data_IF_097655124943
#
_entry.id   IF_097655124943
#
_cell.length_a   1.000
_cell.length_b   1.000
_cell.length_c   1.000
_cell.angle_alpha   90.00
_cell.angle_beta   90.00
_cell.angle_gamma   90.00
#
_symmetry.space_group_name_H-M   'P 1'
#
loop_
_entity.id
_entity.type
_entity.pdbx_description
1 polymer ?
#
# COMPACT_ATOMS: atom_id res chain seq x y z
N UNK A 1 -19.94 -4.30 -15.60
CA UNK A 1 -20.04 -3.36 -14.48
C UNK A 1 -19.64 -2.39 -14.84
N UNK A 2 -20.27 -1.10 -13.96
CA UNK A 2 -19.69 0.37 -14.34
C UNK A 2 -18.30 0.40 -13.71
N UNK A 3 -17.61 1.25 -14.17
CA UNK A 3 -16.14 1.36 -13.85
C UNK A 3 -16.40 1.85 -12.31
N UNK A 4 -17.44 2.76 -11.83
CA UNK A 4 -17.39 3.20 -10.57
C UNK A 4 -17.51 1.75 -9.43
N UNK A 5 -17.84 0.43 -9.81
CA UNK A 5 -18.54 -0.60 -9.47
C UNK A 5 -16.76 -0.98 -8.85
N UNK A 6 -15.98 -1.36 -10.27
CA UNK A 6 -14.74 -1.96 -10.14
C UNK A 6 -13.84 -0.96 -9.24
N UNK A 7 -13.84 0.18 -9.66
CA UNK A 7 -12.89 1.33 -8.41
C UNK A 7 -13.06 1.05 -6.88
N UNK A 8 -14.35 1.02 -6.82
CA UNK A 8 -14.67 1.02 -5.31
C UNK A 8 -14.14 -0.86 -5.17
N UNK A 9 -14.57 -1.81 -5.68
CA UNK A 9 -14.22 -3.11 -5.66
C UNK A 9 -12.60 -3.04 -5.45
N UNK A 10 -11.75 -2.66 -6.51
CA UNK A 10 -10.38 -1.91 -6.15
C UNK A 10 -10.02 -1.56 -5.06
N UNK A 11 -10.53 -0.45 -4.52
CA UNK A 11 -10.18 0.43 -3.48
C UNK A 11 -10.53 -0.23 -2.33
N UNK A 12 -11.29 -0.87 -2.40
CA UNK A 12 -12.00 -2.02 -0.66
C UNK A 12 -10.97 -2.89 -0.46
N UNK A 13 -10.31 -3.43 -1.64
CA UNK A 13 -9.13 -5.02 -1.69
C UNK A 13 -8.13 -3.96 -1.50
N UNK A 14 -7.70 -2.50 -1.70
CA UNK A 14 -6.39 -2.01 -1.30
C UNK A 14 -6.17 -1.45 -0.38
N UNK A 15 -7.45 -0.87 0.38
CA UNK A 15 -7.33 -0.58 1.98
C UNK A 15 -7.16 -1.69 2.67
N UNK A 16 -8.22 -2.69 2.57
CA UNK A 16 -7.41 -3.53 3.53
C UNK A 16 -6.37 -4.49 3.11
N UNK A 17 -5.51 -4.48 2.11
CA UNK A 17 -3.51 -5.03 2.19
C UNK A 17 -3.19 -3.32 2.89
N UNK A 18 -3.67 -2.28 2.85
CA UNK A 18 -2.44 -1.58 3.36
C UNK A 18 -2.66 -1.18 4.95
N UNK A 19 -4.26 -1.96 5.47
CA UNK A 19 -4.23 -1.71 6.97
C UNK A 19 -3.77 -3.05 7.45
N UNK A 20 -3.58 -4.22 7.05
CA UNK A 20 -2.66 -5.28 7.67
C UNK A 20 -1.10 -4.66 7.49
N UNK A 21 -0.73 -3.67 6.12
CA UNK A 21 0.90 -3.80 6.42
C UNK A 21 1.07 -3.09 7.87
N UNK A 22 0.49 -1.67 7.92
CA UNK A 22 1.12 -0.76 8.72
C UNK A 22 0.92 -1.47 10.37
N UNK A 23 -0.26 -2.71 10.43
CA UNK A 23 -0.31 -3.00 11.54
C UNK A 23 1.34 -4.01 11.35
N UNK A 24 1.77 -4.67 10.69
CA UNK A 24 2.85 -5.50 10.93
C UNK A 24 3.71 -4.95 11.21
N UNK A 25 4.20 -3.71 10.34
CA UNK A 25 5.04 -2.65 10.52
C UNK A 25 5.10 -2.13 11.83
N UNK A 26 3.79 -1.71 12.52
CA UNK A 26 4.30 -1.61 13.76
C UNK A 26 4.25 -2.64 14.64
N UNK A 27 3.73 -4.28 14.44
CA UNK A 27 4.25 -5.07 15.25
C UNK A 27 5.73 -5.48 15.19
N UNK A 28 6.76 -5.41 14.38
CA UNK A 28 7.96 -6.28 14.31
C UNK A 28 8.74 -5.70 15.12
N UNK A 29 8.86 -4.42 15.62
CA UNK A 29 9.40 -3.29 16.62
C UNK A 29 10.96 -3.37 15.38
N UNK A 30 11.29 -3.61 14.50
CA UNK A 30 12.53 -3.81 13.83
C UNK A 30 13.33 -2.27 14.15
N UNK A 31 12.51 -1.65 13.81
CA UNK A 31 13.08 -0.16 14.03
C UNK A 31 12.35 1.17 13.47
N UNK A 32 12.97 2.35 14.04
CA UNK A 32 12.11 3.27 14.43
C UNK A 32 11.95 3.68 12.97
N UNK A 33 12.65 4.17 11.87
CA UNK A 33 11.80 3.69 10.19
C UNK A 33 11.14 3.18 10.19
N UNK A 34 10.66 2.09 10.80
CA UNK A 34 9.42 1.33 10.09
C UNK A 34 8.10 1.79 11.03
N UNK A 35 7.87 2.40 12.27
CA UNK A 35 6.91 2.46 13.36
C UNK A 35 6.91 4.12 12.09
N UNK A 36 7.49 4.82 11.75
CA UNK A 36 7.27 5.86 11.05
C UNK A 36 6.69 5.62 9.29
N UNK A 37 6.80 5.10 8.66
CA UNK A 37 6.45 3.90 7.92
C UNK A 37 5.05 3.52 8.25
N UNK A 38 4.62 2.98 9.06
CA UNK A 38 3.46 2.32 9.82
C UNK A 38 2.82 3.40 9.79
N UNK A 39 3.19 4.81 10.64
CA UNK A 39 2.31 6.21 10.62
C UNK A 39 1.71 6.41 9.43
N UNK A 40 2.66 6.80 8.61
CA UNK A 40 2.03 7.29 6.93
C UNK A 40 1.41 6.41 6.46
N UNK A 41 1.50 4.86 6.51
CA UNK A 41 0.57 3.84 5.61
C UNK A 41 -0.59 4.14 6.43
N UNK A 42 -0.71 3.89 7.68
CA UNK A 42 -2.02 4.50 8.40
C UNK A 42 -2.82 5.81 7.75
N UNK A 43 -2.07 6.53 7.56
CA UNK A 43 -2.27 8.21 7.17
C UNK A 43 -2.87 8.07 5.56
N UNK A 44 -2.19 6.92 4.69
CA UNK A 44 -2.54 6.83 3.70
C UNK A 44 -4.15 6.64 3.56
N UNK A 45 -4.36 5.71 4.33
CA UNK A 45 -5.69 4.52 4.30
C UNK A 45 -6.38 5.54 4.52
N UNK A 46 -6.50 6.44 5.78
CA UNK A 46 -7.38 7.22 5.92
C UNK A 46 -8.07 8.51 4.66
N UNK A 47 -7.17 8.67 3.81
CA UNK A 47 -7.33 9.29 2.47
C UNK A 47 -8.01 8.24 1.19
N UNK A 48 -7.46 6.97 1.46
CA UNK A 48 -8.23 6.10 0.65
C UNK A 48 -9.81 5.80 1.17
N UNK A 49 -9.66 5.58 2.19
CA UNK A 49 -10.89 5.80 3.03
C UNK A 49 -12.53 6.67 2.46
N UNK A 50 -11.50 7.65 2.33
CA UNK A 50 -12.38 9.35 1.42
C UNK A 50 -12.47 8.78 -0.16
N UNK A 51 -11.87 8.22 -0.57
CA UNK A 51 -11.78 8.18 -1.88
C UNK A 51 -12.99 7.31 -1.82
N UNK A 52 -12.91 6.28 -1.18
CA UNK A 52 -14.07 5.04 -1.37
C UNK A 52 -15.32 5.49 -0.86
N UNK A 53 -15.29 6.20 0.25
CA UNK A 53 -16.95 6.92 0.07
C UNK A 53 -17.38 7.78 -0.84
N UNK A 54 -16.16 8.31 -1.31
CA UNK A 54 -16.72 9.35 -2.94
C UNK A 54 -17.36 8.55 -3.20
N UNK A 55 -16.24 7.33 -4.27
CA UNK A 55 -17.09 6.50 -5.09
C UNK A 55 -18.21 5.92 -5.26
N UNK A 56 -19.05 5.48 -3.92
CA UNK A 56 -19.57 5.02 -3.29
C UNK A 56 -20.39 5.67 -3.45
N UNK A 57 -20.87 6.94 -3.25
CA UNK A 57 -21.96 8.15 -2.87
C UNK A 57 -22.11 8.23 -4.81
N UNK A 58 -20.70 8.30 -5.99
CA UNK A 58 -21.48 8.21 -6.73
C UNK A 58 -22.13 6.79 -7.47
N UNK A 59 -21.91 5.83 -7.07
CA UNK A 59 -22.24 4.52 -7.43
C UNK A 59 -23.77 4.89 -6.66
N UNK A 60 -24.43 5.11 -5.49
CA UNK A 60 -25.36 5.44 -5.14
C UNK A 60 -26.46 7.00 -5.89
N UNK A 61 -26.02 7.03 -6.29
CA UNK A 61 -26.38 8.80 -6.31
C UNK A 61 -27.09 8.16 -8.09
N UNK A 62 -26.56 7.10 -8.89
CA UNK A 62 -27.04 6.60 -9.98
C UNK A 62 -26.61 7.39 -11.15
N UNK A 63 -26.19 8.81 -10.98
CA UNK A 63 -25.36 9.70 -11.54
C UNK A 63 -24.75 9.15 -13.04
N UNK A 64 -25.44 8.84 -13.64
CA UNK A 64 -25.40 9.34 -15.27
C UNK A 64 -24.66 10.43 -15.79
N UNK A 65 -24.03 11.08 -14.37
CA UNK A 65 -23.53 12.34 -15.23
C UNK A 65 -22.47 11.85 -15.40
N UNK A 66 -22.02 12.56 -16.42
CA UNK A 66 -20.76 12.51 -17.54
C UNK A 66 -19.66 13.63 -16.76
N UNK A 67 -20.03 13.90 -15.46
CA UNK A 67 -18.49 14.23 -14.66
C UNK A 67 -17.25 13.30 -15.30
N UNK A 68 -17.12 13.03 -15.79
CA UNK A 68 -15.64 11.58 -15.74
C UNK A 68 -14.47 12.18 -14.98
N UNK A 69 -14.58 13.61 -15.21
CA UNK A 69 -13.59 14.26 -14.08
C UNK A 69 -13.66 14.19 -12.02
N UNK A 70 -14.56 13.62 -11.96
CA UNK A 70 -14.71 13.78 -10.54
C UNK A 70 -14.21 12.12 -10.79
N UNK A 71 -14.60 11.09 -11.19
CA UNK A 71 -13.89 9.77 -10.90
C UNK A 71 -12.21 9.72 -11.87
N UNK A 72 -12.14 10.58 -12.71
CA UNK A 72 -10.55 10.63 -13.40
C UNK A 72 -9.43 11.21 -12.05
N UNK A 73 -10.02 11.96 -11.48
CA UNK A 73 -9.21 12.50 -10.26
C UNK A 73 -9.46 11.52 -9.05
N UNK A 74 -10.35 10.56 -8.48
CA UNK A 74 -10.28 9.66 -7.95
C UNK A 74 -8.92 8.80 -8.13
N UNK A 75 -9.10 8.14 -9.71
CA UNK A 75 -8.36 7.36 -9.95
C UNK A 75 -6.88 7.84 -10.25
N UNK A 76 -6.93 9.12 -10.47
CA UNK A 76 -5.65 9.56 -10.50
C UNK A 76 -4.91 9.58 -8.59
N UNK A 77 -5.61 9.80 -7.86
CA UNK A 77 -4.92 9.84 -6.62
C UNK A 77 -4.71 8.17 -6.53
N UNK A 78 -5.80 7.47 -6.38
CA UNK A 78 -5.27 5.64 -6.56
C UNK A 78 -3.74 5.70 -7.02
N UNK A 79 -4.02 5.59 -8.08
CA UNK A 79 -2.46 5.50 -9.24
C UNK A 79 -1.18 6.13 -7.99
N UNK A 80 -1.75 7.24 -7.99
CA UNK A 80 0.01 8.05 -6.69
C UNK A 80 0.46 7.41 -5.70
N UNK A 81 -0.82 6.63 -5.16
CA UNK A 81 -0.22 5.49 -3.75
C UNK A 81 0.52 4.54 -4.31
N UNK A 82 -0.04 4.02 -5.07
CA UNK A 82 0.34 2.68 -5.94
C UNK A 82 1.69 2.77 -6.49
N UNK A 83 1.58 3.75 -7.19
CA UNK A 83 3.19 4.43 -7.56
C UNK A 83 4.19 5.22 -6.64
N UNK A 84 3.81 5.09 -5.64
CA UNK A 84 5.15 5.67 -4.73
C UNK A 84 5.19 4.60 -4.15
N UNK A 85 4.17 3.71 -3.77
CA UNK A 85 4.84 2.00 -3.03
C UNK A 85 5.44 0.88 -4.32
N UNK A 86 5.08 0.98 -5.23
CA UNK A 86 6.05 0.55 -6.62
C UNK A 86 7.24 0.93 -6.58
N UNK A 87 7.72 2.44 -6.50
CA UNK A 87 8.66 3.11 -6.70
C UNK A 87 9.85 2.60 -5.75
N UNK A 88 9.32 2.73 -4.09
CA UNK A 88 9.86 1.80 -3.08
C UNK A 88 10.08 0.78 -2.93
N UNK A 89 9.26 -0.37 -3.42
CA UNK A 89 9.65 -1.49 -3.96
C UNK A 89 10.73 -1.87 -4.51
N UNK A 90 10.73 -0.90 -5.84
CA UNK A 90 11.47 -1.14 -7.07
C UNK A 90 12.88 -1.01 -6.94
N UNK A 91 12.66 -0.19 -5.67
CA UNK A 91 14.47 0.38 -5.06
C UNK A 91 14.69 -0.75 -4.04
N UNK A 92 14.12 -1.34 -3.33
CA UNK A 92 14.32 -2.71 -2.29
C UNK A 92 14.29 -3.84 -3.43
N UNK A 93 14.01 -3.97 -4.28
CA UNK A 93 14.17 -5.01 -5.52
C UNK A 93 15.67 -4.84 -6.13
N UNK A 94 15.89 -3.72 -6.70
CA UNK A 94 17.50 -3.49 -6.91
C UNK A 94 18.38 -4.11 -5.84
N UNK A 95 17.85 -3.55 -4.49
CA UNK A 95 18.83 -3.50 -3.30
C UNK A 95 19.11 -5.59 -3.11
N UNK A 96 17.82 -6.05 -2.94
CA UNK A 96 18.27 -7.28 -2.78
C UNK A 96 17.43 -7.99 -3.46
N UNK A 97 18.24 -8.30 -4.31
CA UNK A 97 17.82 -9.90 -5.35
C UNK A 97 16.78 -11.02 -4.81
N UNK A 98 15.36 -10.75 -4.96
CA UNK A 98 14.37 -11.74 -4.17
C UNK A 98 13.81 -12.18 -5.95
N UNK A 99 14.15 -13.68 -5.91
CA UNK A 99 13.87 -14.12 -7.07
C UNK A 99 12.22 -14.67 -7.17
N UNK A 100 11.90 -14.86 -5.80
CA UNK A 100 9.69 -14.77 -5.76
C UNK A 100 9.67 -13.84 -6.77
N UNK A 101 8.57 -14.62 -7.42
CA UNK A 101 7.45 -13.48 -7.97
C UNK A 101 6.51 -12.68 -7.38
N UNK A 102 6.40 -13.36 -5.91
CA UNK A 102 5.65 -12.66 -4.99
C UNK A 102 6.38 -11.22 -4.22
N UNK A 103 6.72 -11.02 -4.67
CA UNK A 103 7.19 -9.28 -4.07
C UNK A 103 6.18 -8.39 -4.29
N UNK A 104 6.65 -7.54 -3.33
CA UNK A 104 5.74 -6.18 -3.56
C UNK A 104 6.22 -5.16 -4.78
N UNK A 105 7.30 -5.26 -5.57
CA UNK A 105 7.13 -4.70 -6.34
C UNK A 105 6.19 -5.45 -7.85
N UNK A 106 6.39 -6.48 -7.82
CA UNK A 106 5.29 -7.80 -8.93
C UNK A 106 4.24 -7.66 -8.80
N UNK A 107 3.54 -6.98 -7.32
CA UNK A 107 1.99 -6.75 -6.94
C UNK A 107 2.03 -5.86 -7.27
N UNK A 108 2.40 -4.71 -6.64
CA UNK A 108 2.22 -3.41 -7.02
C UNK A 108 2.20 -3.15 -8.51
N UNK A 109 3.11 -3.51 -9.39
CA UNK A 109 3.01 -3.14 -10.59
C UNK A 109 1.27 -4.02 -11.24
N UNK A 110 1.77 -5.22 -10.71
CA UNK A 110 0.28 -5.70 -11.09
C UNK A 110 -1.26 -5.22 -10.45
N UNK A 111 -1.47 -4.17 -9.41
CA UNK A 111 -2.08 -3.18 -9.11
C UNK A 111 -2.22 -2.06 -10.17
N UNK A 112 -1.34 -1.65 -10.38
CA UNK A 112 -1.10 -0.17 -11.56
C UNK A 112 -1.76 -1.05 -12.57
N UNK A 113 -1.17 -2.02 -13.33
CA UNK A 113 -2.11 -2.77 -14.43
C UNK A 113 -3.65 -2.95 -14.48
N UNK A 114 -4.10 -3.48 -13.34
CA UNK A 114 -5.56 -3.70 -13.26
C UNK A 114 -6.33 -2.14 -12.98
N UNK A 115 -5.45 -0.90 -11.94
CA UNK A 115 -6.20 0.25 -12.32
C UNK A 115 -6.26 0.81 -13.70
N UNK A 116 -4.90 0.42 -14.56
CA UNK A 116 -5.20 0.75 -16.19
C UNK A 116 -5.98 0.19 -16.82
N UNK A 117 -6.94 -0.88 -16.57
CA UNK A 117 -7.89 -1.81 -17.10
C UNK A 117 -9.13 -1.40 -16.44
N UNK A 118 -8.97 -0.63 -15.04
CA UNK A 118 -10.68 0.17 -15.09
C UNK A 118 -10.79 1.61 -16.15
N UNK A 119 -9.98 2.18 -15.90
CA UNK A 119 -9.92 3.52 -17.22
C UNK A 119 -8.40 3.59 -17.66
N UNK A 120 -8.34 3.51 -18.63
CA UNK A 120 -7.41 3.77 -19.45
C UNK A 120 -6.66 5.52 -18.72
N UNK A 121 -5.64 5.57 -18.32
CA UNK A 121 -5.00 6.94 -18.00
C UNK A 121 -5.06 7.59 -18.85
N UNK A 122 -5.15 8.99 -19.00
CA UNK A 122 -4.95 10.43 -20.18
C UNK A 122 -3.54 10.54 -20.31
N UNK A 123 -2.69 10.10 -18.91
CA UNK A 123 -1.34 10.17 -19.22
C UNK A 123 -0.45 9.02 -18.50
N UNK A 124 0.53 9.20 -19.28
CA UNK A 124 1.87 7.73 -18.57
C UNK A 124 2.32 9.18 -17.66
N UNK A 125 2.61 9.74 -17.92
CA UNK A 125 3.06 10.68 -16.22
C UNK A 125 2.63 10.20 -15.15
N UNK A 126 3.26 10.30 -13.96
CA UNK A 126 3.44 9.95 -12.98
C UNK A 126 2.05 11.20 -11.97
N UNK A 127 1.71 10.19 -11.53
CA UNK A 127 0.23 11.09 -10.65
C UNK A 127 1.39 12.23 -9.70
N UNK A 128 0.60 13.28 -10.08
CA UNK A 128 1.15 14.48 -8.65
C UNK A 128 0.28 14.87 -7.17
N UNK A 129 1.04 14.84 -6.41
CA UNK A 129 0.24 15.01 -4.86
C UNK A 129 -0.37 16.07 -4.87
N UNK A 130 -1.68 16.13 -4.37
CA UNK A 130 -2.65 17.11 -4.57
C UNK A 130 -2.93 17.66 -2.60
N UNK A 131 -3.03 16.81 -1.92
CA UNK A 131 -2.87 16.98 -0.45
C UNK A 131 -2.10 16.79 0.27
N UNK A 132 -1.63 17.47 1.60
CA UNK A 132 -0.57 17.50 2.05
C UNK A 132 -0.16 16.02 2.82
N UNK A 133 -1.30 15.34 3.05
CA UNK A 133 -0.84 13.87 3.20
C UNK A 133 0.57 12.98 2.01
N UNK A 134 -0.07 13.26 0.58
CA UNK A 134 0.55 13.20 -0.56
C UNK A 134 1.71 13.67 -0.79
N UNK A 135 1.75 14.46 -0.70
CA UNK A 135 3.21 15.79 -0.73
C UNK A 135 4.46 14.54 0.35
N UNK A 136 3.57 14.33 1.42
CA UNK A 136 5.08 14.07 2.57
C UNK A 136 4.77 12.90 2.35
N UNK A 137 4.23 12.11 1.54
CA UNK A 137 4.37 10.62 1.11
C UNK A 137 5.28 10.48 -0.01
N UNK A 138 5.22 11.39 -0.86
CA UNK A 138 5.87 11.80 -2.15
C UNK A 138 7.25 11.56 -1.41
N UNK A 139 7.46 12.95 -0.77
CA UNK A 139 9.07 13.41 0.34
C UNK A 139 9.51 12.26 0.89
N UNK A 140 8.83 11.14 1.27
CA UNK A 140 9.37 10.07 2.47
C UNK A 140 9.67 8.94 1.87
N UNK A 141 8.51 8.47 0.63
CA UNK A 141 9.04 7.78 -0.88
C UNK A 141 10.32 7.83 -1.19
N UNK A 142 10.56 9.18 -1.47
CA UNK A 142 11.59 9.40 -2.80
C UNK A 142 13.15 9.16 -1.65
N UNK A 143 13.22 10.06 -0.10
CA UNK A 143 14.10 10.19 1.05
C UNK A 143 14.53 8.50 1.16
N UNK A 144 13.17 7.11 1.62
CA UNK A 144 13.66 5.78 1.48
C UNK A 144 14.41 5.79 0.18
N UNK A 145 14.04 5.87 -1.21
CA UNK A 145 14.73 5.54 -2.26
C UNK A 145 15.90 5.71 -2.55
N UNK A 146 16.04 7.22 -2.36
CA UNK A 146 17.52 7.64 -1.91
C UNK A 146 18.41 7.11 -1.25
N UNK A 147 17.83 6.63 -0.19
CA UNK A 147 19.04 6.06 0.90
C UNK A 147 19.11 4.72 0.30
N UNK A 148 18.18 3.65 0.08
CA UNK A 148 18.69 2.49 -0.58
C UNK A 148 19.61 2.34 -1.87
N UNK A 149 19.50 3.62 -2.65
CA UNK A 149 19.84 3.52 -3.61
C UNK A 149 21.49 3.72 -3.22
N UNK A 150 21.42 4.94 -2.64
CA UNK A 150 22.72 5.35 -1.57
C UNK A 150 24.08 4.32 -0.95
N UNK A 151 23.09 3.62 -0.29
CA UNK A 151 23.68 2.56 0.13
C UNK A 151 23.88 1.42 -0.82
N UNK A 152 23.61 0.80 -1.59
CA UNK A 152 24.09 0.23 -3.18
C UNK A 152 24.79 0.89 -3.65
N UNK A 153 25.42 1.93 -4.00
CA UNK A 153 26.23 2.93 -5.09
C UNK A 153 27.80 2.44 -3.94
N UNK A 154 27.79 2.83 -2.57
CA UNK A 154 28.69 2.99 -1.63
C UNK A 154 29.00 1.25 -1.18
N UNK A 155 28.16 0.25 -1.07
CA UNK A 155 28.61 -0.95 -1.81
C UNK A 155 29.33 -1.72 -2.60
N UNK A 156 28.77 -0.83 -4.07
CA UNK A 156 29.30 -1.54 -5.19
C UNK A 156 30.68 -0.71 -4.99
N UNK A 157 30.73 0.06 -4.56
CA UNK A 157 32.62 0.95 -4.55
C UNK A 157 33.17 0.44 -3.47
N UNK A 158 32.64 0.36 -2.57
CA UNK A 158 33.44 -1.09 -1.61
C UNK A 158 32.87 -1.85 -0.59
N UNK A 159 32.89 -2.96 -1.50
CA UNK A 159 32.31 -4.15 -0.89
C UNK A 159 32.35 -4.79 0.64
N UNK A 160 33.86 -4.23 0.97
CA UNK A 160 34.13 -4.37 1.98
C UNK A 160 33.96 -3.89 3.40
N UNK A 161 32.94 -2.59 3.18
CA UNK A 161 32.31 -1.46 3.85
C UNK A 161 31.80 -2.31 5.26
N UNK A 162 32.24 -1.37 6.34
CA UNK A 162 31.18 -2.00 7.60
C UNK A 162 29.79 -1.19 7.60
N UNK A 163 29.04 -2.36 7.54
CA UNK A 163 27.74 -2.17 7.40
C UNK A 163 27.06 -1.92 8.79
N UNK A 164 26.02 -1.14 8.82
CA UNK A 164 25.20 -0.70 10.30
C UNK A 164 24.96 -2.49 10.90
N UNK A 165 25.30 -2.43 12.18
CA UNK A 165 25.05 -3.85 12.84
C UNK A 165 23.64 -4.09 13.23
N UNK A 166 22.70 -3.13 13.10
CA UNK A 166 21.18 -3.35 12.92
C UNK A 166 20.71 -4.09 11.45
N UNK A 167 21.43 -4.22 10.47
CA UNK A 167 20.88 -5.12 9.46
C UNK A 167 21.43 -6.45 10.06
N UNK A 168 20.43 -7.12 9.98
CA UNK A 168 20.77 -8.77 9.99
C UNK A 168 22.04 -9.35 8.85
N UNK A 169 23.04 -10.36 10.23
CA UNK A 169 24.13 -11.12 9.20
C UNK A 169 23.81 -11.78 8.10
N UNK A 170 22.54 -11.99 7.68
CA UNK A 170 22.30 -12.96 6.03
C UNK A 170 21.95 -11.63 5.31
N UNK A 171 21.42 -10.64 5.68
CA UNK A 171 21.02 -9.81 4.80
C UNK A 171 22.81 -8.90 4.15
N UNK A 172 23.39 -8.85 5.31
CA UNK A 172 24.79 -8.34 4.92
C UNK A 172 25.62 -8.75 3.77
N UNK A 173 25.19 -10.85 3.94
CA UNK A 173 25.82 -11.65 3.10
C UNK A 173 25.34 -11.44 1.48
N UNK A 174 24.12 -11.47 1.19
CA UNK A 174 23.55 -10.35 0.13
C UNK A 174 23.45 -9.76 -0.68
N UNK A 175 23.79 -8.35 0.34
CA UNK A 175 24.14 -7.32 -0.09
C UNK A 175 26.02 -6.90 -0.43
N UNK A 176 26.66 -7.71 0.11
CA UNK A 176 28.17 -7.63 -0.61
C UNK A 176 27.99 -8.35 -1.64
N UNK A 177 27.51 -9.44 -1.95
CA UNK A 177 27.32 -10.42 -2.89
C UNK A 177 26.75 -9.62 -4.09
N UNK A 178 25.92 -8.55 -4.05
CA UNK A 178 25.04 -8.21 -5.32
C UNK A 178 26.04 -6.76 -5.45
N UNK A 179 26.94 -6.26 -4.50
CA UNK A 179 28.11 -4.97 -4.68
C UNK A 179 28.44 -5.46 -5.63
N UNK A 180 29.14 -7.22 -6.49
CA UNK A 180 30.27 -7.51 -7.33
C UNK A 180 29.25 -8.08 -8.20
N UNK A 181 27.90 -7.98 -8.38
CA UNK A 181 27.26 -8.63 -9.41
C UNK A 181 25.95 -7.56 -10.21
N UNK A 182 24.78 -7.43 -9.27
CA UNK A 182 23.79 -7.30 -9.46
C UNK A 182 23.84 -5.31 -9.61
N UNK A 183 24.53 -4.42 -8.48
CA UNK A 183 24.85 -3.54 -7.99
C UNK A 183 25.77 -2.83 -9.83
N UNK A 184 26.20 -3.54 -10.11
CA UNK A 184 27.26 -3.47 -11.59
C UNK A 184 26.32 -3.65 -12.88
N UNK A 185 25.09 -4.29 -13.03
CA UNK A 185 24.28 -4.69 -13.73
C UNK A 185 23.55 -3.36 -13.85
N UNK A 186 22.50 -2.89 -12.76
CA UNK A 186 21.82 -1.67 -12.80
C UNK A 186 23.14 -0.42 -12.37
N UNK A 187 23.91 -0.48 -12.47
CA UNK A 187 24.88 0.96 -11.99
C UNK A 187 24.40 2.15 -13.07
N UNK A 188 23.73 2.25 -14.12
CA UNK A 188 23.35 3.41 -14.41
C UNK A 188 21.87 4.14 -14.27
N UNK A 189 21.04 2.65 -14.10
CA UNK A 189 19.54 2.92 -13.40
C UNK A 189 19.69 3.29 -11.93
N UNK A 190 20.63 3.07 -11.01
CA UNK A 190 20.89 3.01 -9.83
C UNK A 190 21.05 4.78 -9.91
N UNK A 191 22.20 4.73 -10.64
CA UNK A 191 23.02 6.78 -10.14
C UNK A 191 21.92 7.04 -11.28
N UNK A 192 20.88 7.20 -11.70
CA UNK A 192 20.26 8.19 -12.53
C UNK A 192 19.04 8.49 -10.99
N UNK A 193 18.52 7.39 -11.23
CA UNK A 193 17.39 7.31 -9.53
C UNK A 193 18.08 8.14 -8.35
N UNK A 194 18.64 7.97 -8.27
CA UNK A 194 19.30 8.21 -6.95
C UNK A 194 19.73 10.02 -7.19
N UNK A 195 20.43 10.29 -8.20
CA UNK A 195 20.55 11.45 -8.46
C UNK A 195 18.81 12.56 -8.91
N UNK A 196 17.91 12.04 -9.68
CA UNK A 196 16.39 12.39 -9.61
C UNK A 196 15.81 12.72 -7.86
N UNK A 197 16.54 11.75 -7.18
CA UNK A 197 15.47 11.73 -5.82
C UNK A 197 16.55 12.79 -5.15
N UNK A 198 17.99 12.66 -5.14
CA UNK A 198 18.38 14.10 -4.64
C UNK A 198 17.83 15.10 -4.79
N UNK A 199 18.07 15.58 -6.44
CA UNK A 199 17.29 17.09 -7.43
C UNK A 199 16.31 17.06 -6.09
N UNK A 200 15.15 16.04 -6.29
CA UNK A 200 13.85 16.16 -5.78
C UNK A 200 14.25 16.82 -4.51
N UNK A 201 15.03 16.24 -3.12
CA UNK A 201 14.80 16.22 -2.17
C UNK A 201 15.39 17.58 -1.60
N UNK A 202 16.68 18.16 -2.24
CA UNK A 202 16.79 19.73 -1.87
C UNK A 202 15.80 20.60 -2.63
N UNK A 203 15.22 20.40 -3.58
CA UNK A 203 14.00 21.22 -4.02
C UNK A 203 12.65 21.26 -2.81
N UNK A 204 12.78 20.30 -2.06
CA UNK A 204 11.36 20.43 -1.30
C UNK A 204 11.84 20.78 -0.42
N UNK A 205 10.52 21.56 0.21
CA UNK A 205 10.58 22.04 1.61
C UNK A 205 10.18 21.07 2.90
N UNK A 206 9.47 20.05 2.56
CA UNK A 206 9.29 18.70 3.88
C UNK A 206 10.28 18.98 4.42
N UNK A 207 10.18 18.02 5.49
CA UNK A 207 10.96 17.29 6.27
C UNK A 207 10.46 15.89 6.57
N UNK A 208 11.50 14.93 6.38
CA UNK A 208 11.15 13.18 6.71
C UNK A 208 10.53 13.20 8.42
N UNK A 209 9.01 12.70 8.35
CA UNK A 209 8.37 12.32 9.15
C UNK A 209 9.47 11.58 9.98
N UNK A 210 9.33 12.22 10.84
CA UNK A 210 9.36 11.27 13.04
C UNK A 210 8.27 10.63 13.56
N UNK A 211 7.19 10.56 13.10
CA UNK A 211 6.31 10.66 14.12
C UNK A 211 6.26 8.84 14.09
N UNK A 212 6.48 8.68 15.02
CA UNK A 212 6.30 6.85 15.21
C UNK A 212 4.62 6.27 15.94
N UNK A 213 4.49 5.15 14.88
CA UNK A 213 2.94 4.52 15.24
C UNK A 213 3.66 2.98 16.29
N UNK A 214 3.35 3.21 16.96
CA UNK A 214 3.40 1.42 18.11
C UNK A 214 2.14 1.25 17.38
N UNK A 215 2.66 -0.42 18.44
CA UNK A 215 1.69 -1.44 17.77
C UNK A 215 0.47 -1.85 18.57
N UNK A 216 0.27 -1.33 19.76
CA UNK A 216 -1.22 -0.84 20.11
C UNK A 216 -1.90 -0.10 19.51
N UNK A 217 -1.44 1.16 19.69
CA UNK A 217 -2.11 2.72 18.29
C UNK A 217 -2.42 1.90 17.39
N UNK A 218 -1.42 1.20 16.63
CA UNK A 218 -1.66 0.89 15.43
C UNK A 218 -2.92 -0.10 15.04
N UNK A 219 -3.05 -0.85 16.33
CA UNK A 219 -4.07 -2.01 16.10
C UNK A 219 -5.44 -1.49 16.86
N UNK A 220 -5.62 -0.61 17.26
CA UNK A 220 -6.76 0.69 17.74
C UNK A 220 -7.25 1.29 16.68
N UNK A 221 -6.17 1.77 15.72
CA UNK A 221 -6.58 2.60 14.36
C UNK A 221 -6.80 1.36 13.38
N UNK A 222 -6.30 0.21 13.70
CA UNK A 222 -7.00 -0.96 12.24
C UNK A 222 -8.35 -0.90 12.38
N UNK A 223 -8.38 -1.44 14.05
CA UNK A 223 -9.90 -1.90 14.19
C UNK A 223 -11.19 -0.36 13.81
N UNK A 224 -10.28 1.21 13.70
CA UNK A 224 -11.54 2.00 13.71
C UNK A 224 -11.82 2.02 11.82
N UNK A 225 -10.24 1.63 11.38
CA UNK A 225 -10.49 1.68 10.13
C UNK A 225 -11.00 0.49 9.06
N UNK A 226 -11.44 -0.73 9.49
CA UNK A 226 -11.63 -1.67 9.66
C UNK A 226 -13.48 -1.95 9.37
N UNK A 227 -13.45 -1.00 10.90
CA UNK A 227 -15.08 -0.69 10.65
C UNK A 227 -15.65 0.25 9.67
N UNK A 228 -14.80 1.17 9.23
CA UNK A 228 -15.60 2.03 8.18
C UNK A 228 -15.67 1.28 6.67
N UNK A 229 -14.07 0.67 6.73
CA UNK A 229 -14.20 -0.49 5.45
C UNK A 229 -15.18 -1.13 5.42
N UNK A 230 -16.33 -1.97 6.58
CA UNK A 230 -16.98 -2.60 6.56
C UNK A 230 -18.18 -2.36 6.40
N UNK A 231 -18.44 -0.71 6.51
CA UNK A 231 -19.47 0.58 6.69
C UNK A 231 -19.59 0.41 5.02
N UNK A 232 -18.63 0.86 4.69
CA UNK A 232 -18.64 1.02 3.39
C UNK A 232 -18.95 -0.18 2.41
N UNK A 233 -18.79 -1.01 2.55
CA UNK A 233 -18.75 -2.83 2.19
C UNK A 233 -20.17 -3.46 2.00
N UNK A 234 -20.90 -2.84 3.75
CA UNK A 234 -22.20 -3.14 3.68
C UNK A 234 -23.27 -1.92 2.75
N UNK A 235 -23.10 -0.82 2.60
CA UNK A 235 -23.57 0.09 1.68
C UNK A 235 -23.49 -0.50 0.32
N UNK A 236 -22.38 -0.88 0.15
CA UNK A 236 -22.27 -0.88 -1.79
C UNK A 236 -22.85 -2.59 -1.94
N UNK A 237 -23.05 -3.40 -1.11
CA UNK A 237 -23.55 -4.40 -0.95
C UNK A 237 -25.46 -4.52 -1.43
N UNK A 238 -25.89 -3.37 -0.25
CA UNK A 238 -27.44 -3.01 0.10
C UNK A 238 -27.72 -2.48 -1.63
N UNK A 239 -26.50 -1.92 -2.06
CA UNK A 239 -27.01 -1.48 -3.72
C UNK A 239 -26.87 -2.88 -5.02
N UNK A 240 -26.00 -3.30 -4.85
CA UNK A 240 -25.45 -4.74 -5.88
C UNK A 240 -26.92 -5.96 -5.01
N UNK A 241 -27.82 -5.83 -4.26
CA UNK A 241 -28.85 -6.69 -4.09
C UNK A 241 -29.99 -5.88 -3.60
N UNK A 242 -30.89 -5.28 -4.49
CA UNK A 242 -31.89 -4.84 -4.35
C UNK A 242 -33.27 -5.48 -3.82
N UNK A 243 -33.09 -7.26 -3.62
CA UNK A 243 -34.15 -7.76 -3.50
C UNK A 243 -33.51 -8.53 -1.95
N UNK A 244 -33.95 -8.06 -1.39
CA UNK A 244 -34.41 -8.92 -0.09
C UNK A 244 -34.87 -8.09 1.32
N UNK A 245 -35.20 -7.02 1.09
CA UNK A 245 -36.38 -6.31 2.30
C UNK A 245 -37.59 -6.72 1.86
N UNK A 246 -37.49 -8.39 2.77
CA UNK A 246 -38.98 -8.97 2.33
C UNK A 246 -39.67 -8.38 3.25
N UNK A 247 -40.97 -7.92 2.48
CA UNK A 247 -42.36 -7.89 2.80
C UNK A 247 -42.58 -9.27 3.68
N UNK A 248 -42.64 -9.41 5.61
CA UNK A 248 -43.83 -9.73 5.99
C UNK A 248 -44.81 -9.63 7.07
N UNK A 249 -45.82 -9.27 6.07
CA UNK A 249 -47.20 -9.36 6.71
C UNK A 249 -47.62 -10.87 6.97
N UNK A 250 -48.03 -11.04 8.06
CA UNK A 250 -49.47 -12.28 8.42
C UNK A 250 -48.80 -13.50 9.05
N UNK A 251 -49.32 -13.45 10.46
CA UNK A 251 -49.41 -14.59 10.84
C UNK A 251 -49.46 -16.28 10.34
N UNK A 252 -48.73 -16.91 11.26
CA UNK A 252 -49.89 -18.18 11.74
C UNK A 252 -48.88 -18.91 12.94
N UNK A 253 -48.93 -18.90 14.31
CA UNK A 253 -48.48 -20.22 15.38
C UNK A 253 -48.79 -21.59 14.32
N UNK A 254 -47.92 -22.77 14.29
CA UNK A 254 -47.71 -23.90 14.84
C UNK A 254 -46.04 -24.04 15.21
N UNK A 255 -46.73 -24.87 16.76
CA UNK A 255 -45.37 -25.27 17.50
C UNK A 255 -44.74 -26.67 16.98
N UNK A 256 -43.28 -26.64 16.84
CA UNK A 256 -42.88 -28.58 17.13
C UNK A 256 -41.60 -28.43 16.82
N UNK A 257 -40.97 -28.81 18.56
CA UNK A 257 -39.41 -29.33 18.60
C UNK A 257 -38.92 -29.42 18.02
N UNK A 258 -37.78 -29.14 17.61
CA UNK A 258 -36.55 -30.32 17.07
C UNK A 258 -35.11 -29.33 17.58
N UNK A 259 -34.04 -29.72 18.11
CA UNK A 259 -32.54 -29.76 18.20
C UNK A 259 -32.39 -28.74 17.97
N UNK A 260 -31.55 -28.20 18.59
CA UNK A 260 -30.41 -27.10 18.72
C UNK A 260 -29.10 -27.66 18.13
N UNK A 261 -28.64 -27.81 16.73
CA UNK A 261 -27.54 -28.08 16.03
C UNK A 261 -27.40 -26.58 15.57
N UNK A 262 -26.69 -25.53 15.97
CA UNK A 262 -26.48 -24.06 14.99
C UNK A 262 -25.26 -24.83 14.85
N UNK A 263 -25.70 -25.22 13.50
CA UNK A 263 -24.00 -24.89 12.13
C UNK A 263 -24.30 -23.57 12.03
N UNK A 264 -23.57 -22.53 12.22
CA UNK A 264 -23.17 -21.76 11.66
C UNK A 264 -23.27 -21.47 10.26
N UNK A 265 -24.14 -20.93 9.19
CA UNK A 265 -24.08 -20.71 8.07
C UNK A 265 -22.98 -20.58 7.51
N UNK A 266 -21.68 -20.77 6.93
CA UNK A 266 -20.47 -20.44 6.44
C UNK A 266 -20.95 -19.36 5.45
N UNK A 267 -20.17 -17.93 6.15
CA UNK A 267 -20.47 -16.74 5.08
C UNK A 267 -19.51 -17.20 3.72
N UNK A 268 -20.32 -17.69 2.61
CA UNK A 268 -19.69 -17.54 1.29
C UNK A 268 -18.83 -16.05 0.94
N UNK A 269 -17.87 -16.11 1.31
CA UNK A 269 -17.30 -14.75 0.39
C UNK A 269 -17.31 -14.81 -1.36
N UNK A 270 -17.75 -13.67 -1.33
CA UNK A 270 -18.51 -13.23 -3.06
C UNK A 270 -16.81 -13.02 -3.35
N UNK A 271 -15.88 -13.02 -2.65
CA UNK A 271 -14.54 -12.72 -3.55
C UNK A 271 -13.77 -14.07 -4.06
N UNK A 272 -13.91 -13.99 -5.67
CA UNK A 272 -12.95 -15.36 -6.34
C UNK A 272 -12.02 -15.55 -6.21
N UNK A 273 -11.58 -17.12 -5.97
CA UNK A 273 -10.28 -17.21 -5.60
C UNK A 273 -9.10 -16.90 -6.27
N UNK A 274 -9.44 -16.29 -7.59
CA UNK A 274 -8.11 -15.33 -8.55
C UNK A 274 -7.86 -14.39 -7.68
N UNK A 275 -8.69 -13.34 -6.61
CA UNK A 275 -8.42 -12.61 -5.76
C UNK A 275 -7.55 -12.94 -4.82
N UNK A 276 -7.40 -14.21 -4.07
CA UNK A 276 -6.22 -14.42 -3.27
C UNK A 276 -4.97 -14.77 -3.51
N UNK A 277 -4.66 -14.89 -4.56
CA UNK A 277 -3.28 -14.79 -5.45
C UNK A 277 -2.73 -13.79 -5.57
N UNK A 278 -3.85 -12.45 -6.47
CA UNK A 278 -3.51 -10.78 -6.35
C UNK A 278 -3.26 -10.08 -5.44
N UNK A 279 -4.15 -10.27 -4.07
CA UNK A 279 -4.79 -9.79 -2.75
C UNK A 279 -4.29 -10.35 -1.75
N UNK A 280 -4.07 -11.81 -2.02
CA UNK A 280 -3.91 -12.80 -0.79
C UNK A 280 -2.65 -13.38 -0.54
N UNK A 281 -1.75 -12.95 -0.91
CA UNK A 281 0.01 -13.08 -1.02
C UNK A 281 0.31 -11.96 0.27
N UNK A 282 0.16 -12.21 1.69
CA UNK A 282 1.17 -11.17 2.62
C UNK A 282 1.94 -12.08 2.71
N UNK A 283 2.99 -11.86 1.56
CA UNK A 283 4.36 -12.64 1.80
C UNK A 283 4.67 -11.06 2.65
N UNK A 284 4.81 -11.48 3.56
CA UNK A 284 5.32 -11.05 4.49
C UNK A 284 6.86 -10.51 4.76
N UNK A 285 7.50 -10.46 3.57
CA UNK A 285 8.67 -10.12 2.64
C UNK A 285 9.41 -8.75 2.88
N UNK A 286 7.95 -7.89 2.61
CA UNK A 286 8.83 -6.10 2.77
C UNK A 286 8.39 -5.80 3.88
N UNK A 287 9.25 -6.43 5.00
CA UNK A 287 9.83 -5.78 6.07
C UNK A 287 11.27 -5.65 6.33
N UNK A 288 11.41 -4.70 6.63
CA UNK A 288 12.47 -3.62 6.97
C UNK A 288 14.05 -4.10 6.95
N UNK A 289 14.60 -3.84 5.72
CA UNK A 289 15.81 -4.13 5.62
C UNK A 289 17.02 -2.71 5.46
N UNK A 290 16.03 -1.60 5.64
CA UNK A 290 16.75 -0.57 5.94
C UNK A 290 16.88 0.14 7.34
N UNK A 291 17.34 -0.61 8.32
CA UNK A 291 17.63 0.09 9.57
C UNK A 291 18.86 1.32 9.39
N UNK A 292 18.42 2.72 9.96
CA UNK A 292 19.77 3.26 10.17
C UNK A 292 20.27 4.10 8.91
N UNK A 293 20.17 3.83 7.48
CA UNK A 293 20.26 4.92 6.85
C UNK A 293 20.47 6.23 7.36
N UNK A 294 18.90 6.22 7.77
CA UNK A 294 18.37 7.68 7.85
C UNK A 294 19.27 8.70 9.05
N UNK A 295 19.73 7.43 9.82
CA UNK A 295 20.18 8.14 11.19
C UNK A 295 22.16 8.33 10.61
N UNK A 296 22.62 7.50 10.24
CA UNK A 296 23.83 7.80 9.60
C UNK A 296 23.69 9.21 8.59
N UNK A 297 22.84 9.87 7.83
CA UNK A 297 22.63 11.33 7.18
C UNK A 297 22.30 11.64 8.29
N UNK A 298 21.76 11.93 9.67
CA UNK A 298 21.67 12.97 10.68
C UNK A 298 23.06 13.69 11.32
N UNK A 299 23.71 12.50 11.02
CA UNK A 299 25.23 12.87 11.45
C UNK A 299 26.07 13.41 9.95
N UNK A 300 25.63 13.63 8.76
CA UNK A 300 26.26 14.14 7.67
C UNK A 300 25.45 15.74 7.31
N UNK A 301 25.25 15.97 8.30
CA UNK A 301 24.55 17.58 7.66
C UNK A 301 25.66 18.37 8.12
N UNK A 302 26.11 18.71 6.97
CA UNK A 302 27.27 19.83 6.68
C UNK A 302 26.16 21.23 5.75
#
# INVERSE_FOLDING_TARGET
MSQHTELFEFLSELIDIQIKKYVELAKRKVVEDALINADLVSEEVNELLVLAEQVLKEIENNEKSDSSDSIDRILDQVKFYLEQEHLRSYAEWLLIKNDSQDTVYYRTGAQLRRLGEIKRFASEEYSQPITHIQQQCQHDSVQIIHSILALAIQLRENPDMELDKSIPADAQVVLRRNATTRYIEFKDTMGRWHQSSEDFLQESTLKFSDTELLFEPARKRAMQHESQLEYLRSRYQSIKSPSQSEEVEGDEMVSEEKDYSAEVPERKSVFSSTNLLFFGGVALAAVIFLPRLLSQFKVNRL
#
